data_IF_331822310424
#
_entry.id   IF_331822310424
#
_cell.length_a   1.000
_cell.length_b   1.000
_cell.length_c   1.000
_cell.angle_alpha   90.00
_cell.angle_beta   90.00
_cell.angle_gamma   90.00
#
_symmetry.space_group_name_H-M   'P 1'
#
loop_
_entity.id
_entity.type
_entity.pdbx_description
1 polymer ?
#
# COMPACT_ATOMS: atom_id res chain seq x y z
N UNK A 1 -14.99 -12.75 -15.93
CA UNK A 1 -14.75 -12.78 -13.95
C UNK A 1 -12.90 -13.04 -14.11
N UNK A 2 -12.31 -11.59 -13.88
CA UNK A 2 -10.49 -11.55 -13.81
C UNK A 2 -10.36 -12.17 -12.67
N UNK A 3 -9.71 -13.12 -12.32
CA UNK A 3 -9.25 -13.87 -11.33
C UNK A 3 -7.95 -12.69 -10.69
N UNK A 4 -8.39 -12.14 -9.23
CA UNK A 4 -7.13 -11.33 -8.55
C UNK A 4 -6.10 -12.69 -8.20
N UNK A 5 -5.15 -12.39 -9.13
CA UNK A 5 -3.85 -13.20 -8.19
C UNK A 5 -2.24 -12.04 -7.61
N UNK A 6 -2.29 -12.02 -6.60
CA UNK A 6 -1.55 -11.26 -5.81
C UNK A 6 -1.78 -10.35 -5.08
N UNK A 7 -0.90 -9.32 -4.58
CA UNK A 7 -0.95 -7.76 -3.86
C UNK A 7 -2.47 -6.99 -5.16
N UNK A 8 -2.31 -7.48 -5.74
CA UNK A 8 -3.81 -6.70 -6.02
C UNK A 8 -4.91 -6.80 -5.39
N UNK A 9 -4.95 -8.02 -5.07
CA UNK A 9 -6.04 -8.00 -3.70
C UNK A 9 -6.57 -7.07 -2.82
N UNK A 10 -5.62 -6.67 -2.10
CA UNK A 10 -5.80 -5.66 -1.32
C UNK A 10 -6.09 -4.35 -1.91
N UNK A 11 -5.93 -4.10 -3.16
CA UNK A 11 -6.29 -2.30 -3.77
C UNK A 11 -7.28 -2.56 -4.38
N UNK A 12 -8.01 -4.19 -5.52
CA UNK A 12 -9.23 -4.18 -6.28
C UNK A 12 -10.59 -4.77 -5.64
N UNK A 13 -10.44 -5.35 -4.37
CA UNK A 13 -11.43 -5.83 -3.49
C UNK A 13 -11.50 -4.68 -1.71
N UNK A 14 -12.36 -4.23 -2.07
CA UNK A 14 -12.27 -3.39 -0.62
C UNK A 14 -12.77 -3.88 0.84
N UNK A 15 -13.57 -4.89 0.12
CA UNK A 15 -14.29 -6.15 0.96
C UNK A 15 -12.95 -6.62 1.78
N UNK A 16 -12.66 -7.28 1.15
CA UNK A 16 -11.56 -7.93 1.13
C UNK A 16 -9.87 -7.36 1.76
N UNK A 17 -9.75 -6.11 1.28
CA UNK A 17 -8.71 -5.34 2.22
C UNK A 17 -9.39 -5.23 3.77
N UNK A 18 -10.26 -4.76 3.78
CA UNK A 18 -11.02 -4.28 5.41
C UNK A 18 -10.89 -5.60 6.09
N UNK A 19 -11.14 -6.99 5.54
CA UNK A 19 -11.26 -8.39 6.52
C UNK A 19 -9.93 -8.53 6.81
N UNK A 20 -8.83 -8.26 5.46
CA UNK A 20 -7.19 -8.47 5.85
C UNK A 20 -6.66 -7.44 6.97
N UNK A 21 -7.25 -6.11 6.76
CA UNK A 21 -7.22 -5.05 8.17
C UNK A 21 -7.80 -5.96 9.58
N UNK A 22 -8.87 -6.51 9.09
CA UNK A 22 -9.10 -6.76 11.06
C UNK A 22 -8.67 -8.16 11.21
N UNK A 23 -8.07 -8.67 10.02
CA UNK A 23 -7.42 -9.88 10.48
C UNK A 23 -5.96 -9.73 11.64
N UNK A 24 -4.84 -8.83 10.79
CA UNK A 24 -4.17 -8.25 11.09
C UNK A 24 -4.30 -7.54 12.26
N UNK A 25 -5.08 -6.62 12.66
CA UNK A 25 -5.59 -5.99 13.66
C UNK A 25 -5.64 -6.99 15.06
N UNK A 26 -6.80 -7.38 14.64
CA UNK A 26 -7.14 -8.85 16.09
C UNK A 26 -5.54 -9.59 16.20
N UNK A 27 -4.96 -9.62 15.04
CA UNK A 27 -3.55 -10.59 15.41
C UNK A 27 -2.79 -9.51 16.45
N UNK A 28 -2.80 -7.98 15.77
CA UNK A 28 -1.53 -7.40 16.47
C UNK A 28 -2.32 -7.46 18.26
N UNK A 29 -3.62 -7.68 18.48
CA UNK A 29 -4.04 -7.43 19.91
C UNK A 29 -3.90 -8.61 20.79
N UNK A 30 -4.15 -9.85 20.23
CA UNK A 30 -3.86 -11.03 20.63
C UNK A 30 -2.39 -11.64 21.10
N UNK A 31 -1.36 -11.41 19.99
CA UNK A 31 0.01 -11.24 19.94
C UNK A 31 0.77 -10.00 19.67
N UNK A 32 1.00 -9.24 19.75
CA UNK A 32 2.00 -8.11 19.60
C UNK A 32 3.42 -8.20 19.21
N UNK A 33 3.80 -9.04 20.41
CA UNK A 33 5.12 -9.68 20.39
C UNK A 33 5.48 -10.70 19.30
N UNK A 34 4.35 -10.84 18.84
CA UNK A 34 4.88 -12.16 18.03
C UNK A 34 4.51 -12.03 16.52
N UNK A 35 3.74 -10.83 16.38
CA UNK A 35 3.60 -10.36 15.27
C UNK A 35 4.43 -9.06 15.03
N UNK A 36 5.12 -8.34 15.85
CA UNK A 36 6.10 -7.20 15.50
C UNK A 36 7.45 -7.73 15.46
N UNK A 37 8.09 -8.95 16.17
CA UNK A 37 9.45 -9.92 16.00
C UNK A 37 9.12 -10.72 14.47
N UNK A 38 8.25 -10.75 13.96
CA UNK A 38 7.95 -11.52 12.90
C UNK A 38 7.79 -10.90 11.37
N UNK A 39 6.91 -9.77 11.72
CA UNK A 39 6.98 -9.28 10.66
C UNK A 39 7.78 -8.30 9.59
N UNK A 40 8.91 -8.79 10.12
CA UNK A 40 10.18 -8.36 8.94
C UNK A 40 9.98 -9.04 7.95
N UNK A 41 10.44 -8.69 6.65
CA UNK A 41 10.60 -9.71 5.32
C UNK A 41 10.26 -9.41 4.32
N UNK A 42 10.38 -9.29 3.28
CA UNK A 42 9.89 -9.50 1.73
C UNK A 42 9.42 -10.30 1.22
N UNK A 43 8.97 -11.72 1.72
CA UNK A 43 8.54 -13.32 1.72
C UNK A 43 7.71 -13.49 2.09
N UNK A 44 6.91 -13.62 1.96
CA UNK A 44 6.20 -14.08 0.59
C UNK A 44 5.53 -12.33 0.01
N UNK A 45 6.32 -12.47 -1.33
CA UNK A 45 6.03 -10.82 -1.81
C UNK A 45 4.37 -11.26 -2.84
N UNK A 46 3.90 -12.63 -3.35
CA UNK A 46 2.80 -12.79 -4.01
C UNK A 46 1.47 -13.12 -3.04
N UNK A 47 0.38 -13.18 -3.46
CA UNK A 47 -0.61 -13.96 -2.75
C UNK A 47 -1.11 -15.35 -3.15
N UNK A 48 -1.27 -15.44 -2.12
CA UNK A 48 -1.63 -17.34 -2.84
C UNK A 48 -2.99 -17.73 -1.19
N UNK A 49 -4.30 -18.12 -1.39
CA UNK A 49 -4.90 -18.71 -0.83
C UNK A 49 -4.33 -19.75 0.32
N UNK A 50 -3.45 -20.29 0.07
CA UNK A 50 -3.07 -21.05 0.98
C UNK A 50 -1.88 -20.71 2.02
N UNK A 51 -1.53 -19.61 1.84
CA UNK A 51 -1.15 -18.82 3.03
C UNK A 51 -1.45 -18.66 4.59
N UNK A 52 -1.10 -19.02 5.52
CA UNK A 52 -1.36 -18.64 6.82
C UNK A 52 -0.46 -18.43 8.00
N UNK A 53 -0.83 -18.19 9.02
CA UNK A 53 -0.04 -17.85 9.98
C UNK A 53 1.30 -16.61 9.67
N UNK A 54 2.35 -15.90 10.11
CA UNK A 54 3.19 -15.07 9.93
C UNK A 54 3.23 -14.83 8.59
N UNK A 55 3.37 -15.94 7.83
CA UNK A 55 3.52 -15.52 6.24
C UNK A 55 2.71 -14.55 6.03
N UNK A 56 1.35 -15.04 5.63
CA UNK A 56 0.15 -14.72 5.88
C UNK A 56 0.24 -13.36 6.17
N UNK A 57 0.24 -12.64 7.79
CA UNK A 57 0.55 -11.23 8.11
C UNK A 57 1.47 -10.31 7.70
N UNK A 58 2.58 -11.46 7.14
CA UNK A 58 3.55 -10.61 6.75
C UNK A 58 3.22 -10.03 5.28
N UNK A 59 2.74 -11.10 4.05
CA UNK A 59 2.23 -9.94 2.98
C UNK A 59 1.20 -9.17 3.53
N UNK A 60 0.27 -9.37 4.25
CA UNK A 60 -0.52 -8.34 4.16
C UNK A 60 -0.22 -6.55 4.54
N UNK A 61 1.07 -6.87 6.10
CA UNK A 61 1.49 -6.15 6.37
C UNK A 61 2.23 -5.40 5.68
N UNK A 62 3.14 -5.86 4.57
CA UNK A 62 3.66 -5.50 3.43
C UNK A 62 2.71 -4.64 2.51
N UNK A 63 1.55 -5.16 1.94
CA UNK A 63 0.78 -4.72 0.90
C UNK A 63 0.28 -3.04 1.91
N UNK A 64 -0.08 -3.43 2.98
CA UNK A 64 -0.88 -1.73 3.51
C UNK A 64 0.13 -0.76 3.94
N UNK A 65 1.38 -1.28 4.38
CA UNK A 65 2.84 -0.54 4.91
C UNK A 65 3.69 0.15 3.93
N UNK A 66 4.36 -1.44 2.95
CA UNK A 66 5.41 -1.08 2.18
C UNK A 66 5.07 -1.07 0.70
N UNK A 67 3.78 -1.17 0.29
CA UNK A 67 3.70 -1.42 -1.17
C UNK A 67 3.88 0.14 -2.15
N UNK A 68 4.76 0.02 -2.96
CA UNK A 68 5.36 0.87 -4.31
C UNK A 68 4.98 0.19 -5.46
N UNK A 69 6.01 -0.58 -6.03
CA UNK A 69 5.44 -1.19 -7.40
C UNK A 69 4.66 -2.76 -7.06
N UNK A 70 4.12 -2.76 -8.42
CA UNK A 70 4.35 -4.46 -8.59
C UNK A 70 4.79 -4.56 -9.26
N UNK A 71 5.03 -6.45 -10.02
CA UNK A 71 5.69 -6.94 -10.90
C UNK A 71 4.60 -7.44 -11.89
N UNK A 72 4.96 -7.56 -12.74
CA UNK A 72 3.98 -8.39 -14.22
C UNK A 72 3.00 -9.43 -13.66
N UNK A 73 3.33 -9.74 -12.51
CA UNK A 73 2.33 -11.10 -11.95
C UNK A 73 1.43 -10.57 -11.10
N UNK A 74 1.89 -9.20 -10.28
CA UNK A 74 0.87 -8.56 -9.41
C UNK A 74 1.81 -8.93 -8.13
N UNK A 75 2.76 -9.48 -8.22
CA UNK A 75 3.55 -9.84 -6.85
C UNK A 75 4.39 -8.34 -5.91
N UNK A 76 4.52 -8.15 -4.97
CA UNK A 76 5.19 -6.91 -4.05
C UNK A 76 6.58 -6.62 -4.97
N UNK A 77 7.27 -5.43 -5.33
CA UNK A 77 8.33 -5.26 -5.36
C UNK A 77 8.62 -4.42 -4.24
N UNK A 78 9.38 -4.75 -2.88
CA UNK A 78 9.26 -4.33 -1.90
C UNK A 78 11.34 -2.94 -2.06
N UNK A 79 12.00 -3.65 -3.26
CA UNK A 79 13.41 -3.21 -3.24
C UNK A 79 13.77 -1.86 -3.85
N UNK A 80 12.49 -1.53 -4.96
CA UNK A 80 12.54 -0.04 -5.42
C UNK A 80 11.62 0.77 -4.72
N UNK A 81 12.79 1.74 -4.62
CA UNK A 81 12.20 2.89 -3.79
C UNK A 81 12.15 4.60 -4.41
N UNK A 82 13.12 4.10 -5.97
CA UNK A 82 12.79 5.86 -6.52
C UNK A 82 11.49 5.52 -7.66
N UNK A 83 11.51 6.55 -8.65
CA UNK A 83 10.24 6.91 -9.30
C UNK A 83 10.61 6.64 -10.28
N UNK A 84 9.74 6.37 -11.33
CA UNK A 84 10.17 6.70 -13.03
C UNK A 84 9.39 5.18 -13.50
N UNK A 85 9.98 5.31 -14.92
CA UNK A 85 9.61 4.24 -16.21
C UNK A 85 10.68 2.81 -15.26
N UNK A 86 10.01 1.28 -15.09
CA UNK A 86 10.51 0.15 -15.01
C UNK A 86 10.57 -0.72 -15.92
N UNK A 87 11.01 -1.27 -16.26
CA UNK A 87 10.70 -2.35 -17.51
C UNK A 87 9.80 -3.23 -17.06
N UNK A 88 9.47 -3.80 -16.10
CA UNK A 88 8.71 -4.97 -15.67
C UNK A 88 8.26 -4.90 -14.04
N UNK A 89 7.77 -3.06 -13.60
CA UNK A 89 7.57 -2.88 -12.55
C UNK A 89 6.78 -1.56 -13.09
N UNK A 90 4.93 -2.07 -12.23
CA UNK A 90 4.10 -0.90 -12.41
C UNK A 90 3.72 -0.08 -10.75
N UNK A 91 3.96 1.36 -10.66
CA UNK A 91 3.13 1.84 -9.19
C UNK A 91 1.56 0.76 -8.81
N UNK A 92 1.63 0.74 -8.06
CA UNK A 92 0.79 0.07 -7.56
C UNK A 92 -0.66 0.34 -8.09
N UNK A 93 -0.56 1.58 -7.84
CA UNK A 93 -2.36 2.60 -7.66
C UNK A 93 -2.45 3.16 -9.42
N UNK A 94 -1.36 2.92 -10.88
CA UNK A 94 -1.92 2.77 -12.16
C UNK A 94 -2.64 1.66 -12.34
N UNK A 95 -2.78 0.19 -11.61
CA UNK A 95 -3.62 -0.97 -11.84
C UNK A 95 -4.85 -0.37 -11.29
N UNK A 96 -5.33 0.22 -9.94
CA UNK A 96 -5.72 0.41 -9.33
C UNK A 96 -6.72 2.25 -9.98
N UNK A 97 -6.31 2.47 -11.20
CA UNK A 97 -6.78 3.87 -11.44
C UNK A 97 -8.43 3.43 -11.92
N UNK A 98 -8.12 2.19 -13.33
CA UNK A 98 -9.17 1.84 -13.74
C UNK A 98 -10.25 1.42 -12.66
N UNK A 99 -10.61 0.96 -11.54
CA UNK A 99 -11.13 0.35 -10.23
C UNK A 99 -11.49 1.84 -9.88
N UNK A 100 -11.03 2.70 -9.73
CA UNK A 100 -11.53 4.19 -8.82
C UNK A 100 -11.96 4.85 -10.05
N UNK A 101 -11.83 4.68 -11.30
CA UNK A 101 -12.30 5.40 -12.49
C UNK A 101 -13.74 6.65 -11.94
N UNK A 102 -14.46 5.44 -11.68
CA UNK A 102 -15.92 5.69 -11.58
C UNK A 102 -16.46 5.94 -10.36
N UNK A 103 -15.14 5.43 -9.08
CA UNK A 103 -15.91 5.30 -7.64
C UNK A 103 -15.42 7.35 -7.29
N UNK A 104 -16.54 7.16 -5.98
CA UNK A 104 -16.23 8.19 -5.42
C UNK A 104 -15.05 8.32 -4.17
N UNK A 105 -14.72 6.98 -3.89
CA UNK A 105 -13.54 7.00 -2.65
C UNK A 105 -12.19 7.46 -3.18
N UNK A 106 -12.19 7.73 -2.15
CA UNK A 106 -10.26 8.30 -2.27
C UNK A 106 -9.32 6.90 -1.63
N UNK A 107 -8.15 6.87 -1.79
CA UNK A 107 -7.49 5.87 -1.38
C UNK A 107 -5.94 7.42 -1.21
N UNK A 108 -6.09 7.34 0.52
CA UNK A 108 -4.76 7.97 1.00
C UNK A 108 -3.52 6.87 1.51
N UNK A 109 -2.21 7.34 1.15
CA UNK A 109 -1.51 6.57 1.80
C UNK A 109 -0.14 7.16 1.79
N UNK A 110 1.28 6.84 2.37
CA UNK A 110 2.39 7.17 2.72
C UNK A 110 3.53 6.15 2.39
N UNK A 111 4.19 5.98 2.85
CA UNK A 111 6.11 5.70 2.98
C UNK A 111 6.59 5.31 1.42
N UNK A 112 6.16 6.38 0.76
CA UNK A 112 6.77 6.55 -0.76
C UNK A 112 7.17 8.21 -0.92
N UNK A 113 8.29 8.67 -0.05
CA UNK A 113 8.69 9.62 -0.08
C UNK A 113 9.22 10.07 -1.74
N UNK A 114 9.89 9.54 -2.37
CA UNK A 114 10.29 9.68 -3.55
C UNK A 114 9.18 10.42 -4.79
N UNK A 115 7.82 10.12 -4.32
CA UNK A 115 7.01 10.42 -4.83
C UNK A 115 6.01 11.89 -4.73
N UNK A 116 6.87 12.09 -3.41
CA UNK A 116 6.89 13.77 -3.38
C UNK A 116 5.30 14.01 -3.01
N UNK A 117 4.08 12.75 -3.10
CA UNK A 117 2.93 12.98 -3.26
C UNK A 117 2.09 12.65 -4.43
N UNK A 118 2.95 12.65 -5.76
CA UNK A 118 2.62 13.09 -6.76
C UNK A 118 2.23 11.59 -7.48
N UNK A 119 0.69 11.62 -7.36
CA UNK A 119 0.47 10.15 -7.93
C UNK A 119 -0.22 10.65 -9.55
N UNK A 120 -0.55 11.52 -10.39
CA UNK A 120 -1.48 12.37 -11.41
C UNK A 120 -2.57 11.32 -11.45
N UNK A 121 -2.80 10.72 -10.34
CA UNK A 121 -4.63 10.05 -10.00
C UNK A 121 -5.61 11.01 -9.33
N UNK A 122 -6.30 11.44 -9.04
CA UNK A 122 -7.20 13.00 -8.32
C UNK A 122 -7.55 12.08 -7.48
N UNK A 123 -8.15 10.67 -7.56
CA UNK A 123 -8.28 9.93 -5.93
C UNK A 123 -7.34 9.28 -5.65
N UNK A 124 -6.09 8.79 -5.81
CA UNK A 124 -5.28 8.39 -4.91
C UNK A 124 -4.35 9.80 -4.33
N UNK A 125 -4.01 9.84 -3.08
CA UNK A 125 -3.16 10.56 -2.64
C UNK A 125 -2.43 10.07 -1.85
N UNK A 126 -1.04 11.14 -2.17
CA UNK A 126 0.24 10.37 -1.33
C UNK A 126 0.16 11.46 -0.03
N UNK A 127 0.78 10.97 0.55
CA UNK A 127 0.78 11.95 1.93
C UNK A 127 2.57 11.90 2.17
N UNK A 128 2.97 10.93 1.54
CA UNK A 128 4.58 10.85 2.05
C UNK A 128 5.31 12.07 1.16
N UNK A 129 5.94 13.43 1.78
CA UNK A 129 6.38 14.33 1.02
C UNK A 129 8.13 14.67 2.01
N UNK A 130 8.43 13.51 2.59
CA UNK A 130 9.67 13.08 2.63
C UNK A 130 10.10 14.31 3.61
N UNK A 131 9.56 14.23 4.91
CA UNK A 131 9.68 15.19 6.03
C UNK A 131 11.53 14.68 6.70
N UNK A 132 10.88 13.98 7.21
CA UNK A 132 12.67 13.38 7.43
C UNK A 132 14.02 13.74 6.74
N UNK A 133 13.36 13.63 5.16
CA UNK A 133 15.04 14.05 4.44
C UNK A 133 14.62 15.46 4.19
N UNK A 134 14.36 16.72 5.34
CA UNK A 134 14.45 18.15 4.23
C UNK A 134 12.88 18.52 3.93
N UNK A 135 11.78 17.07 3.67
CA UNK A 135 10.93 17.56 2.76
C UNK A 135 9.83 18.25 3.77
N UNK A 136 8.35 17.79 2.94
CA UNK A 136 7.12 18.58 3.56
C UNK A 136 6.52 17.47 5.43
N UNK A 137 6.37 17.47 5.99
CA UNK A 137 5.39 17.13 7.00
C UNK A 137 3.60 17.02 6.37
N UNK A 138 3.22 16.09 5.62
CA UNK A 138 1.92 16.51 5.24
C UNK A 138 0.95 15.87 5.56
N UNK A 139 -0.32 16.74 5.45
CA UNK A 139 -1.95 16.00 6.23
C UNK A 139 -2.83 16.31 5.17
N UNK A 140 -3.42 15.66 5.41
CA UNK A 140 -5.20 15.68 4.38
C UNK A 140 -6.18 16.45 5.79
N UNK A 141 -7.15 16.96 5.84
CA UNK A 141 -8.62 16.84 6.01
C UNK A 141 -9.33 16.06 5.03
N UNK A 142 -10.07 15.11 6.03
CA UNK A 142 -11.08 14.04 5.00
C UNK A 142 -12.71 14.47 4.50
N UNK A 143 -12.83 15.52 5.09
CA UNK A 143 -13.90 15.88 4.68
C UNK A 143 -14.26 17.05 2.96
N UNK A 144 -13.27 17.87 3.20
CA UNK A 144 -13.02 18.37 2.11
C UNK A 144 -11.67 18.19 1.43
N UNK A 145 -10.75 17.20 1.53
CA UNK A 145 -10.02 17.00 0.55
C UNK A 145 -8.57 17.97 0.86
N UNK A 146 -8.46 19.10 2.00
CA UNK A 146 -7.81 20.30 2.34
C UNK A 146 -6.45 19.84 2.70
N UNK A 147 -5.51 19.97 1.70
CA UNK A 147 -3.93 19.69 2.24
C UNK A 147 -3.18 20.73 2.85
N UNK A 148 -2.39 20.58 4.29
CA UNK A 148 -2.14 20.88 4.96
C UNK A 148 -0.34 20.60 4.90
N UNK A 149 0.68 21.69 5.02
CA UNK A 149 2.15 21.19 4.82
C UNK A 149 2.82 21.80 5.93
N UNK A 150 3.78 21.43 6.26
CA UNK A 150 4.85 22.20 7.13
C UNK A 150 6.32 21.76 6.60
N UNK A 151 7.24 22.93 6.65
CA UNK A 151 8.23 22.20 6.38
C UNK A 151 8.99 21.22 7.51
N UNK A 152 10.07 20.19 7.39
CA UNK A 152 10.26 19.65 8.11
C UNK A 152 11.68 19.85 8.72
#
# INVERSE_FOLDING_TARGET
PLRLVGSEMCIRDRSKAQKLSRELSKSLKDNPKFVLKNMWGDKPNKWNNNLQGIKRLRLIINCFTRMRYLDMQGGLNLNTKDTGPKKELEPWFIKSKQLLKDSKEYIVFGHWAALNGKTKIKNIIGLDTGCVWGGKLTAIRLEDKKIFAVKG
#
